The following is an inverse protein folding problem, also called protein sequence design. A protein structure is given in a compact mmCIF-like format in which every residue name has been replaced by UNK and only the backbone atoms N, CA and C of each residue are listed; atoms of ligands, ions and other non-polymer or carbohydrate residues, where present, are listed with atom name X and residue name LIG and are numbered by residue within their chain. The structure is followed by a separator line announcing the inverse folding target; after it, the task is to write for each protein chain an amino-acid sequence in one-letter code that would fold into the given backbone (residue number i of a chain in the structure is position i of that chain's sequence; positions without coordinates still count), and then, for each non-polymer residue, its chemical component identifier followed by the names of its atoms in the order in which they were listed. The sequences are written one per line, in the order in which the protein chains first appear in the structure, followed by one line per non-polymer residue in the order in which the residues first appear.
data_IF_854885736590
#
_entry.id   IF_854885736590
#
_cell.length_a   1.000
_cell.length_b   1.000
_cell.length_c   1.000
_cell.angle_alpha   90.00
_cell.angle_beta   90.00
_cell.angle_gamma   90.00
#
_symmetry.space_group_name_H-M   'P 1'
#
loop_
_entity.id
_entity.type
_entity.pdbx_description
1 polymer ?
#
# COMPACT_ATOMS: atom_id res chain seq x y z
N UNK A 1 27.80 -4.83 -20.17
CA UNK A 1 27.28 -3.87 -21.25
C UNK A 1 25.85 -3.45 -20.12
N UNK A 2 26.25 -2.62 -19.34
CA UNK A 2 25.31 -1.83 -18.25
C UNK A 2 24.36 -1.36 -19.02
N UNK A 3 23.37 -1.34 -19.11
CA UNK A 3 21.81 -0.76 -19.95
C UNK A 3 21.28 0.25 -18.29
N UNK A 4 22.02 1.68 -18.22
CA UNK A 4 21.44 2.58 -17.28
C UNK A 4 20.35 2.80 -17.77
N UNK A 5 19.52 2.32 -17.33
CA UNK A 5 17.69 2.36 -17.45
C UNK A 5 18.30 3.77 -17.08
N UNK A 6 17.94 4.83 -18.16
CA UNK A 6 17.20 6.38 -17.84
C UNK A 6 16.25 6.82 -17.17
N UNK A 7 15.15 5.78 -16.63
CA UNK A 7 13.94 5.71 -16.64
C UNK A 7 13.96 6.32 -14.78
N UNK A 8 13.17 7.62 -14.02
CA UNK A 8 12.98 8.19 -13.47
C UNK A 8 12.63 6.94 -12.45
N UNK A 9 13.49 6.61 -11.06
CA UNK A 9 12.84 5.36 -10.23
C UNK A 9 12.19 6.20 -9.48
N UNK A 10 11.01 5.63 -8.85
CA UNK A 10 10.05 5.91 -7.55
C UNK A 10 11.00 5.63 -6.62
N UNK A 11 10.59 4.36 -6.44
CA UNK A 11 11.55 2.92 -5.89
C UNK A 11 12.49 2.45 -6.25
N UNK A 12 13.76 2.20 -5.98
CA UNK A 12 14.62 1.55 -5.60
C UNK A 12 14.99 0.78 -4.26
N UNK A 13 15.28 -0.56 -4.12
CA UNK A 13 15.71 -1.34 -3.35
C UNK A 13 17.40 -2.34 -3.98
N UNK A 14 18.10 -1.98 -3.25
CA UNK A 14 19.53 -2.88 -3.58
C UNK A 14 19.87 -3.53 -2.84
N UNK A 15 20.12 -4.93 -2.91
CA UNK A 15 20.36 -6.12 -1.88
C UNK A 15 20.18 -5.77 -0.42
N UNK A 16 19.12 -5.71 -0.28
CA UNK A 16 18.02 -5.56 0.77
C UNK A 16 18.10 -6.71 1.67
N UNK A 17 18.23 -6.49 2.85
CA UNK A 17 18.27 -7.75 4.05
C UNK A 17 17.65 -7.31 5.30
N UNK A 18 16.42 -7.81 6.06
CA UNK A 18 16.34 -7.37 6.75
C UNK A 18 16.02 -8.02 8.30
N UNK A 19 16.65 -8.10 9.27
CA UNK A 19 16.61 -8.88 10.73
C UNK A 19 15.47 -8.65 11.61
N UNK A 20 14.39 -8.95 12.14
CA UNK A 20 13.51 -9.01 12.97
C UNK A 20 14.17 -10.18 14.38
N UNK A 21 14.69 -9.80 15.20
CA UNK A 21 14.52 -10.65 16.80
C UNK A 21 15.50 -11.48 16.25
N UNK A 22 16.87 -11.52 15.48
CA UNK A 22 17.57 -12.64 15.05
C UNK A 22 17.04 -13.60 13.74
N UNK A 23 15.38 -12.88 13.39
CA UNK A 23 15.49 -14.06 12.12
C UNK A 23 15.55 -12.93 10.63
N UNK A 24 16.26 -13.52 9.92
CA UNK A 24 16.32 -12.82 8.50
C UNK A 24 15.06 -13.01 7.82
N UNK A 25 14.28 -11.89 7.82
CA UNK A 25 13.07 -11.99 7.55
C UNK A 25 12.84 -11.61 5.67
N UNK A 26 13.98 -10.78 5.47
CA UNK A 26 14.49 -9.93 3.96
C UNK A 26 15.79 -10.81 3.31
N UNK A 27 16.23 -10.74 2.20
CA UNK A 27 17.13 -11.97 2.06
C UNK A 27 17.48 -11.14 0.39
N UNK A 28 18.61 -10.13 0.40
CA UNK A 28 19.56 -9.98 -0.63
C UNK A 28 17.69 -9.37 -1.75
N UNK A 29 17.06 -8.42 -1.32
CA UNK A 29 15.96 -8.14 -2.46
C UNK A 29 16.61 -7.12 -2.85
N UNK A 30 16.45 -6.93 -4.78
CA UNK A 30 16.80 -6.05 -5.57
C UNK A 30 15.58 -6.10 -6.08
N UNK A 31 14.76 -4.68 -6.05
CA UNK A 31 13.47 -4.41 -6.73
C UNK A 31 13.73 -2.62 -7.57
N UNK A 32 13.44 -2.48 -8.77
CA UNK A 32 13.31 -0.64 -8.78
C UNK A 32 11.55 -0.68 -9.40
N UNK A 33 10.86 0.12 -8.90
CA UNK A 33 9.78 0.92 -9.73
C UNK A 33 10.26 2.17 -10.37
N UNK A 34 9.47 2.51 -11.36
CA UNK A 34 9.43 3.24 -12.15
C UNK A 34 8.83 4.17 -11.73
N UNK A 35 8.97 6.19 -12.45
CA UNK A 35 7.54 6.50 -11.74
C UNK A 35 6.30 6.40 -12.80
N UNK A 36 4.81 6.56 -12.43
CA UNK A 36 4.19 6.31 -13.04
C UNK A 36 3.59 4.61 -13.43
N UNK A 37 4.42 3.75 -12.97
CA UNK A 37 4.02 2.14 -12.70
C UNK A 37 3.50 2.19 -11.66
N UNK A 38 2.65 1.01 -11.86
CA UNK A 38 1.48 0.40 -11.17
C UNK A 38 1.91 -1.27 -10.52
N UNK A 39 2.85 -1.32 -9.74
CA UNK A 39 3.16 -2.59 -8.97
C UNK A 39 2.66 -3.73 -8.04
N UNK A 40 2.39 -4.28 -7.93
CA UNK A 40 1.43 -5.68 -7.04
C UNK A 40 2.86 -6.25 -6.64
N UNK A 41 3.22 -6.46 -5.71
CA UNK A 41 4.18 -7.29 -4.05
C UNK A 41 2.88 -8.40 -3.91
N UNK A 42 2.95 -9.24 -4.46
CA UNK A 42 2.26 -11.08 -4.37
C UNK A 42 3.31 -11.45 -3.51
N UNK A 43 2.39 -12.99 -2.78
CA UNK A 43 2.81 -13.83 -2.08
C UNK A 43 1.89 -14.17 -0.83
N UNK A 44 2.54 -15.55 -0.23
CA UNK A 44 1.76 -15.59 0.94
C UNK A 44 1.68 -15.12 2.23
N UNK A 45 1.16 -15.28 3.19
CA UNK A 45 1.38 -14.42 4.65
C UNK A 45 2.65 -14.98 5.03
N UNK A 46 3.13 -14.08 5.71
CA UNK A 46 4.93 -14.48 6.22
C UNK A 46 6.31 -14.36 5.21
N UNK A 47 5.72 -13.78 3.64
CA UNK A 47 6.71 -14.30 2.41
C UNK A 47 7.71 -12.46 2.98
N UNK A 48 7.41 -11.58 3.66
CA UNK A 48 8.31 -10.52 3.66
C UNK A 48 7.19 -9.63 3.07
N UNK A 49 6.62 -8.80 2.59
CA UNK A 49 6.24 -7.84 1.95
C UNK A 49 5.86 -7.09 2.54
N UNK A 50 5.24 -6.93 4.10
CA UNK A 50 4.91 -6.04 4.53
C UNK A 50 6.03 -5.19 6.03
N UNK A 51 6.99 -6.44 5.60
CA UNK A 51 8.88 -5.63 5.67
C UNK A 51 9.04 -5.10 5.02
N UNK A 52 9.20 -5.40 3.51
CA UNK A 52 9.49 -5.24 2.75
C UNK A 52 8.90 -3.65 2.08
N UNK A 53 7.70 -3.07 2.90
CA UNK A 53 7.01 -1.75 2.75
C UNK A 53 7.21 -1.48 3.82
N UNK A 54 7.15 -1.73 4.82
CA UNK A 54 8.11 -0.78 5.98
C UNK A 54 9.04 -0.09 5.87
N UNK A 55 10.03 -0.96 5.36
CA UNK A 55 11.01 -0.89 5.34
C UNK A 55 11.48 0.21 3.97
N UNK A 56 10.77 0.30 2.61
CA UNK A 56 10.46 1.17 1.97
C UNK A 56 9.98 2.85 2.64
N UNK A 57 9.17 2.58 3.56
CA UNK A 57 8.53 3.68 3.96
C UNK A 57 9.48 4.61 4.98
N UNK A 58 10.30 3.51 5.94
CA UNK A 58 11.60 4.07 6.30
C UNK A 58 11.32 3.50 8.14
N UNK A 59 9.93 2.53 7.95
CA UNK A 59 9.39 2.10 9.46
C UNK A 59 10.28 1.00 10.24
N UNK A 60 11.01 0.89 9.35
CA UNK A 60 11.96 -0.31 10.06
C UNK A 60 13.16 -0.09 8.86
N UNK A 61 14.36 -0.37 9.54
CA UNK A 61 15.67 -0.32 9.69
C UNK A 61 16.26 -1.18 8.64
N UNK A 62 17.22 -1.27 7.56
CA UNK A 62 17.71 -2.26 7.01
C UNK A 62 18.68 -2.59 7.88
N UNK A 63 19.17 -4.44 7.56
CA UNK A 63 20.34 -4.71 8.29
C UNK A 63 21.10 -4.64 7.27
N UNK A 64 20.93 -5.13 5.91
CA UNK A 64 21.93 -4.34 4.49
C UNK A 64 21.03 -4.41 3.91
N UNK A 65 22.21 -3.92 2.67
CA UNK A 65 21.42 -3.29 1.48
C UNK A 65 21.05 -1.75 1.38
N UNK A 66 20.36 -0.90 0.68
CA UNK A 66 19.99 0.52 0.49
C UNK A 66 18.80 0.40 0.31
N UNK A 67 17.35 1.43 0.69
CA UNK A 67 16.48 1.80 -0.20
C UNK A 67 16.46 3.44 -0.33
N UNK A 68 16.63 3.87 -1.39
CA UNK A 68 16.62 5.09 -1.87
C UNK A 68 14.96 5.50 -2.34
N UNK A 69 13.88 6.60 -2.24
CA UNK A 69 13.17 7.09 -3.13
C UNK A 69 12.99 8.06 -3.71
N UNK A 70 12.90 8.12 -4.79
CA UNK A 70 13.34 9.53 -5.79
C UNK A 70 14.76 9.49 -5.75
N UNK A 71 15.59 8.75 -6.11
CA UNK A 71 16.87 8.68 -6.35
C UNK A 71 17.95 8.75 -4.47
N UNK A 72 17.10 9.42 -3.61
CA UNK A 72 17.84 9.45 -1.91
C UNK A 72 17.25 8.62 -1.45
N UNK A 73 18.57 8.13 -0.40
CA UNK A 73 18.73 7.25 0.75
C UNK A 73 17.25 7.39 1.59
N UNK A 74 16.43 6.19 2.17
CA UNK A 74 15.33 6.70 2.78
C UNK A 74 15.92 7.05 4.09
N UNK A 75 17.07 7.07 4.54
CA UNK A 75 17.49 7.35 6.29
C UNK A 75 17.73 9.33 5.64
N UNK A 76 17.81 9.52 4.61
CA UNK A 76 17.87 11.27 4.47
C UNK A 76 16.93 11.70 3.31
N UNK A 77 16.05 10.87 3.17
CA UNK A 77 14.71 11.14 2.88
C UNK A 77 13.96 12.32 4.07
N UNK A 78 13.83 13.47 3.22
CA UNK A 78 12.62 14.24 3.74
C UNK A 78 11.14 14.90 2.80
N UNK A 79 10.87 14.62 2.09
CA UNK A 79 10.07 14.93 1.09
C UNK A 79 8.77 14.11 0.91
N UNK A 80 8.39 13.55 2.35
CA UNK A 80 7.67 12.31 2.90
C UNK A 80 6.03 13.12 2.26
N UNK A 81 6.09 14.30 1.96
CA UNK A 81 4.40 14.70 1.44
C UNK A 81 4.39 14.13 -0.38
N UNK A 82 6.19 13.82 -1.17
CA UNK A 82 5.70 12.49 -2.09
C UNK A 82 5.14 11.28 -1.93
N UNK A 83 4.88 10.71 -1.07
CA UNK A 83 4.82 9.60 -0.55
C UNK A 83 3.23 9.07 0.20
N UNK A 84 2.20 8.66 -0.21
CA UNK A 84 1.15 7.98 0.51
C UNK A 84 1.27 6.75 1.13
N UNK A 85 1.07 6.32 1.82
CA UNK A 85 0.84 5.38 2.88
C UNK A 85 -0.13 4.83 3.47
N UNK A 86 -0.82 4.23 3.23
CA UNK A 86 -2.03 3.26 3.39
C UNK A 86 -1.60 1.62 4.41
N UNK A 87 -1.50 1.66 5.45
CA UNK A 87 -0.97 -0.12 5.98
C UNK A 87 -2.15 -0.55 6.29
N UNK A 88 -1.85 -1.71 6.29
CA UNK A 88 -2.99 -2.97 6.56
C UNK A 88 -4.02 -2.85 7.04
N UNK A 89 -3.75 -2.19 8.55
CA UNK A 89 -5.13 -1.50 9.39
C UNK A 89 -4.54 -0.83 10.24
N UNK A 90 -5.02 0.36 10.53
CA UNK A 90 -5.37 0.90 12.04
C UNK A 90 -6.53 0.42 12.61
N UNK A 91 -6.06 -0.03 13.56
CA UNK A 91 -6.98 -0.14 14.52
C UNK A 91 -7.04 1.21 14.88
N UNK A 92 -8.15 1.38 14.35
CA UNK A 92 -8.65 3.11 14.53
C UNK A 92 -8.64 3.85 16.37
N UNK A 93 -8.01 2.69 17.18
CA UNK A 93 -8.22 3.04 18.51
C UNK A 93 -6.83 3.17 18.91
N UNK A 94 -6.02 3.31 18.54
CA UNK A 94 -4.90 4.33 19.75
C UNK A 94 -5.23 4.80 20.94
N UNK A 95 -6.23 4.76 21.11
CA UNK A 95 -7.24 5.78 22.62
C UNK A 95 -7.19 7.06 21.75
N UNK A 96 -6.91 7.73 20.54
CA UNK A 96 -7.09 9.09 20.68
C UNK A 96 -8.22 9.31 20.07
N UNK A 97 -9.32 10.03 20.57
CA UNK A 97 -10.48 10.44 19.90
C UNK A 97 -10.17 11.59 18.33
N UNK A 98 -10.23 11.06 17.54
CA UNK A 98 -10.16 12.20 16.17
C UNK A 98 -11.55 11.79 15.69
N UNK A 99 -11.34 12.85 14.66
CA UNK A 99 -12.64 12.65 13.20
C UNK A 99 -12.18 12.62 12.41
N UNK A 100 -13.15 12.51 11.27
CA UNK A 100 -12.62 11.87 9.77
C UNK A 100 -12.08 12.82 9.28
N UNK A 101 -12.27 14.50 9.52
CA UNK A 101 -11.59 15.70 8.97
C UNK A 101 -10.12 15.49 9.31
N UNK A 102 -10.12 14.87 10.81
CA UNK A 102 -8.91 15.50 11.96
C UNK A 102 -7.64 14.15 11.25
N UNK A 103 -8.31 13.04 10.93
CA UNK A 103 -7.20 11.87 10.54
C UNK A 103 -7.04 12.44 8.93
N UNK A 104 -7.88 12.82 7.87
CA UNK A 104 -7.17 13.53 6.56
C UNK A 104 -6.92 14.49 6.57
N UNK A 105 -6.95 15.62 7.44
CA UNK A 105 -6.19 16.77 7.98
C UNK A 105 -4.56 16.37 8.24
N UNK A 106 -4.68 15.28 9.11
CA UNK A 106 -3.34 14.81 9.36
C UNK A 106 -2.27 14.33 8.26
N UNK A 107 -2.77 13.78 6.86
CA UNK A 107 -2.11 13.61 5.85
C UNK A 107 -1.27 15.28 5.41
N UNK A 108 -1.60 16.20 5.60
CA UNK A 108 -1.28 17.22 5.31
C UNK A 108 -0.04 17.66 6.53
N UNK A 109 0.07 17.22 7.19
CA UNK A 109 1.48 17.67 8.10
C UNK A 109 2.85 17.65 8.23
N UNK A 110 3.04 16.86 6.67
CA UNK A 110 4.24 17.10 6.35
C UNK A 110 4.63 18.50 5.31
N UNK A 111 3.27 19.10 5.00
CA UNK A 111 3.64 19.91 4.15
C UNK A 111 3.65 21.41 5.19
N UNK A 112 2.92 21.44 6.57
CA UNK A 112 2.95 22.33 7.20
C UNK A 112 4.72 23.00 7.80
N UNK A 113 4.47 23.69 7.88
CA UNK A 113 5.70 24.80 8.88
C UNK A 113 5.25 24.39 10.39
N UNK A 114 5.61 23.66 11.13
CA UNK A 114 5.14 23.39 12.96
C UNK A 114 4.60 24.96 13.57
N UNK A 115 3.10 24.55 13.68
CA UNK A 115 2.25 25.96 13.82
C UNK A 115 1.68 26.74 13.19
N UNK A 116 1.74 25.94 12.16
CA UNK A 116 1.28 27.12 10.88
C UNK A 116 -0.54 26.50 10.74
N UNK A 117 -1.39 27.90 10.88
CA UNK A 117 -3.08 27.69 10.32
C UNK A 117 -2.91 26.70 9.11
N UNK A 118 -4.47 25.99 8.61
CA UNK A 118 -4.24 25.20 7.56
C UNK A 118 -4.86 26.34 6.58
N UNK A 119 -4.15 26.75 5.40
CA UNK A 119 -5.00 28.11 4.10
C UNK A 119 -5.56 27.04 3.47
N UNK A 120 -6.21 27.96 2.75
CA UNK A 120 -7.96 27.82 2.17
C UNK A 120 -7.69 26.42 0.73
N UNK A 121 -6.24 26.53 0.44
CA UNK A 121 -5.77 25.31 -0.56
C UNK A 121 -6.03 24.01 0.20
N UNK A 122 -5.64 24.18 1.77
CA UNK A 122 -5.25 23.17 2.32
C UNK A 122 -6.82 22.14 2.76
N UNK A 123 -7.85 22.95 2.95
CA UNK A 123 -9.24 23.22 3.46
C UNK A 123 -9.68 22.15 2.09
N UNK A 124 -9.73 23.02 0.79
CA UNK A 124 -10.19 22.68 -0.16
C UNK A 124 -9.28 20.70 -0.53
N UNK A 125 -8.46 20.27 0.01
CA UNK A 125 -7.75 19.18 -0.64
C UNK A 125 -8.07 18.23 0.65
N UNK A 126 -8.95 18.57 1.88
CA UNK A 126 -9.55 18.20 2.20
C UNK A 126 -10.80 17.45 2.12
N UNK A 127 -11.58 18.00 1.78
CA UNK A 127 -13.14 18.04 1.07
C UNK A 127 -12.75 17.78 -0.09
N UNK A 128 -11.94 17.68 -1.02
CA UNK A 128 -11.72 16.37 -2.00
C UNK A 128 -11.21 15.22 -2.28
N UNK A 129 -10.71 15.28 -1.31
CA UNK A 129 -9.87 13.67 -0.82
C UNK A 129 -11.52 13.06 -0.51
N UNK A 130 -11.98 13.64 0.58
CA UNK A 130 -13.79 12.82 1.40
C UNK A 130 -14.78 12.48 0.41
N UNK A 131 -14.32 13.76 -0.58
CA UNK A 131 -15.33 13.65 -1.75
C UNK A 131 -14.95 11.99 -2.59
N UNK A 132 -13.70 11.98 -2.80
CA UNK A 132 -13.15 10.89 -3.96
C UNK A 132 -13.77 9.49 -2.96
N UNK A 133 -13.58 9.35 -1.73
CA UNK A 133 -14.06 8.55 -0.99
C UNK A 133 -15.24 8.22 -0.49
N UNK A 134 -16.25 9.08 -0.49
CA UNK A 134 -18.03 9.07 -0.46
C UNK A 134 -17.89 8.92 1.15
N UNK A 135 -17.28 10.13 1.58
CA UNK A 135 -16.86 10.26 3.37
C UNK A 135 -17.32 11.91 3.33
N UNK A 136 -17.31 12.76 2.99
CA UNK A 136 -17.55 14.38 3.29
C UNK A 136 -18.78 14.19 3.85
N UNK A 137 -20.21 13.99 3.65
CA UNK A 137 -21.35 13.92 4.97
C UNK A 137 -20.74 13.55 6.19
N UNK A 138 -19.38 12.70 6.37
CA UNK A 138 -19.42 12.13 7.67
C UNK A 138 -18.02 12.84 8.28
N UNK A 139 -17.99 13.77 7.52
CA UNK A 139 -16.57 14.42 8.48
C UNK A 139 -16.16 14.98 9.66
N UNK A 140 -17.26 14.81 10.13
CA UNK A 140 -17.48 15.39 11.96
C UNK A 140 -17.33 14.33 12.51
N UNK A 141 -17.79 12.97 12.02
CA UNK A 141 -18.06 11.87 12.89
C UNK A 141 -16.54 10.94 13.34
N UNK A 142 -16.52 10.97 14.39
CA UNK A 142 -15.67 9.95 15.41
C UNK A 142 -15.13 8.76 14.41
N UNK A 143 -13.76 8.61 14.22
CA UNK A 143 -13.37 7.20 13.44
C UNK A 143 -13.46 6.00 14.08
N UNK A 144 -13.44 5.81 15.06
CA UNK A 144 -14.14 4.98 16.16
C UNK A 144 -15.04 4.20 15.86
N UNK A 145 -16.19 5.20 15.58
CA UNK A 145 -17.66 4.94 15.39
C UNK A 145 -18.22 4.70 14.29
N UNK A 146 -16.90 4.39 13.24
CA UNK A 146 -17.06 4.28 11.48
C UNK A 146 -16.56 2.32 11.53
N UNK A 147 -17.82 2.08 10.12
CA UNK A 147 -17.36 0.63 10.07
C UNK A 147 -15.96 0.75 9.24
N UNK A 148 -15.33 -1.23 9.31
CA UNK A 148 -14.08 -1.46 9.30
C UNK A 148 -14.06 -0.51 7.84
N UNK A 149 -14.90 -0.72 7.10
CA UNK A 149 -14.88 -0.54 5.41
C UNK A 149 -15.00 1.51 5.44
N UNK A 150 -15.45 2.28 5.99
CA UNK A 150 -15.47 3.70 6.32
C UNK A 150 -14.31 3.79 6.91
N UNK A 151 -13.16 3.15 8.06
CA UNK A 151 -12.43 3.69 8.46
C UNK A 151 -11.01 3.11 7.24
N UNK A 152 -11.37 2.24 6.67
CA UNK A 152 -10.23 2.16 5.66
C UNK A 152 -10.24 3.08 4.46
N UNK A 153 -11.49 3.70 3.51
CA UNK A 153 -11.74 5.05 3.23
C UNK A 153 -11.15 6.45 3.86
N UNK A 154 -11.07 6.30 4.89
CA UNK A 154 -10.63 7.68 6.00
C UNK A 154 -9.50 7.44 5.89
N UNK A 155 -8.14 6.27 5.68
CA UNK A 155 -6.78 6.44 5.48
C UNK A 155 -6.52 6.44 3.81
N UNK A 156 -7.56 5.79 3.16
CA UNK A 156 -7.04 5.81 1.74
C UNK A 156 -7.01 7.65 1.65
N UNK A 157 -8.25 8.57 2.09
CA UNK A 157 -8.56 10.16 1.94
C UNK A 157 -7.04 10.48 2.86
N UNK A 158 -6.58 10.29 4.11
CA UNK A 158 -5.28 10.99 4.04
C UNK A 158 -4.16 10.46 3.28
N UNK A 159 -4.00 9.38 2.66
CA UNK A 159 -2.80 9.14 1.56
C UNK A 159 -3.37 10.34 0.85
N UNK A 160 -4.46 10.39 0.18
CA UNK A 160 -4.61 10.74 -1.06
C UNK A 160 -4.38 12.71 -1.05
N UNK A 161 -4.76 13.46 0.27
CA UNK A 161 -5.13 14.39 0.67
C UNK A 161 -3.87 15.16 0.01
N UNK A 162 -2.64 14.62 0.66
CA UNK A 162 -1.35 14.94 0.19
C UNK A 162 -0.81 15.34 -1.13
N UNK A 163 -1.45 14.71 -2.15
CA UNK A 163 -1.31 14.85 -3.78
C UNK A 163 0.38 13.66 -4.21
N UNK A 164 -0.13 12.51 -3.55
CA UNK A 164 1.84 11.98 -3.29
C UNK A 164 1.83 11.62 -5.01
N UNK A 165 2.83 11.43 -5.30
CA UNK A 165 4.03 11.01 -6.69
C UNK A 165 4.01 9.29 -6.21
N UNK A 166 4.26 8.83 -5.04
CA UNK A 166 4.23 7.46 -4.94
C UNK A 166 2.91 6.90 -3.70
N UNK A 167 2.08 6.38 -4.12
CA UNK A 167 1.32 5.89 -3.59
C UNK A 167 1.30 4.76 -3.00
N UNK A 168 1.46 4.18 -1.80
CA UNK A 168 1.93 2.25 -1.24
C UNK A 168 0.65 2.08 0.01
N UNK A 169 0.63 0.91 -0.42
CA UNK A 169 -1.26 0.36 -0.37
C UNK A 169 -0.35 -1.15 0.72
N UNK A 170 -0.39 -0.97 1.67
CA UNK A 170 -0.60 -2.80 2.30
C UNK A 170 -1.85 -3.35 2.45
N UNK A 171 -2.49 -4.16 1.61
CA UNK A 171 -3.58 -4.92 1.89
C UNK A 171 -4.47 -4.32 2.00
N UNK A 172 -4.92 -2.81 1.51
CA UNK A 172 -5.73 -2.27 1.20
C UNK A 172 -7.46 -2.35 1.09
N UNK A 173 -7.39 -3.45 0.70
CA UNK A 173 -8.76 -4.06 0.27
C UNK A 173 -9.65 -5.33 1.78
N UNK A 174 -8.49 -5.05 2.49
CA UNK A 174 -8.48 -6.53 3.70
C UNK A 174 -9.80 -6.13 4.36
N UNK A 175 -10.96 -7.41 4.56
CA UNK A 175 -12.31 -7.11 5.17
C UNK A 175 -13.28 -5.85 5.14
N UNK A 176 -12.78 -5.64 3.73
CA UNK A 176 -13.42 -4.27 2.93
C UNK A 176 -15.01 -5.08 2.24
N UNK A 177 -15.93 -4.43 2.44
CA UNK A 177 -16.98 -4.91 1.29
C UNK A 177 -16.60 -4.55 -0.34
N UNK A 178 -17.30 -5.34 -0.97
CA UNK A 178 -17.28 -5.16 -2.34
C UNK A 178 -17.16 -3.72 -3.32
N UNK A 179 -18.58 -3.05 -2.84
CA UNK A 179 -18.87 -1.65 -3.11
C UNK A 179 -17.84 -0.61 -2.72
N UNK A 180 -17.14 -1.19 -1.46
CA UNK A 180 -16.28 0.08 -0.92
C UNK A 180 -14.67 -0.25 -1.35
N UNK A 181 -14.47 -1.33 -1.63
CA UNK A 181 -13.48 -1.57 -3.07
C UNK A 181 -13.64 -1.13 -4.03
N UNK A 182 -14.29 -1.18 -4.71
CA UNK A 182 -14.58 -0.29 -5.81
C UNK A 182 -14.48 1.39 -5.82
N UNK A 183 -15.12 1.80 -4.88
CA UNK A 183 -15.07 3.24 -4.92
C UNK A 183 -13.40 3.73 -4.58
N UNK A 184 -12.39 2.46 -3.65
CA UNK A 184 -10.96 2.34 -3.56
C UNK A 184 -10.38 2.79 -5.31
N UNK A 185 -11.05 1.66 -5.59
CA UNK A 185 -10.56 1.10 -7.27
C UNK A 185 -10.43 2.45 -7.91
N UNK A 186 -11.53 3.03 -8.20
CA UNK A 186 -11.79 4.42 -8.82
C UNK A 186 -11.40 5.29 -8.73
N UNK A 187 -11.03 5.39 -7.18
CA UNK A 187 -9.90 6.38 -6.59
C UNK A 187 -8.79 6.64 -7.11
N UNK A 188 -8.16 5.14 -7.28
CA UNK A 188 -6.81 4.74 -7.60
C UNK A 188 -6.66 4.95 -8.54
N UNK A 189 -7.53 4.83 -9.88
CA UNK A 189 -7.30 4.80 -11.37
C UNK A 189 -7.09 6.14 -11.51
N UNK A 190 -8.38 7.38 -10.80
CA UNK A 190 -8.09 8.74 -11.23
C UNK A 190 -6.66 9.13 -10.74
N UNK A 191 -6.25 8.77 -9.98
CA UNK A 191 -4.37 8.64 -9.51
C UNK A 191 -3.39 8.32 -10.44
N UNK A 192 -3.81 7.08 -10.98
CA UNK A 192 -2.87 6.57 -11.85
C UNK A 192 -2.62 7.25 -13.46
N UNK A 193 -3.82 7.60 -14.13
CA UNK A 193 -4.30 8.30 -14.64
C UNK A 193 -3.62 9.68 -14.87
N UNK A 194 -3.33 11.00 -13.29
CA UNK A 194 -2.27 11.72 -13.57
C UNK A 194 -0.85 11.27 -13.35
N UNK A 195 -0.77 10.17 -13.48
CA UNK A 195 0.84 9.50 -13.52
C UNK A 195 1.62 9.23 -12.07
N UNK A 196 0.62 9.00 -11.20
CA UNK A 196 1.04 8.69 -9.74
C UNK A 196 1.55 7.18 -9.63
N UNK A 197 2.82 6.73 -9.48
CA UNK A 197 3.30 5.39 -9.37
C UNK A 197 2.50 4.63 -7.81
N UNK A 198 2.00 3.74 -8.32
CA UNK A 198 1.42 2.74 -7.21
C UNK A 198 2.09 1.46 -6.49
N UNK A 199 2.34 1.20 -5.66
CA UNK A 199 3.28 -0.32 -5.04
C UNK A 199 1.89 -0.77 -4.22
N UNK A 200 1.24 -1.61 -4.60
CA UNK A 200 0.72 -2.43 -4.00
C UNK A 200 0.73 -3.70 -3.22
N UNK A 201 0.73 -3.99 -2.14
CA UNK A 201 0.46 -5.41 -1.36
C UNK A 201 -0.66 -6.30 -1.16
N UNK A 202 -0.53 -6.81 -1.79
CA UNK A 202 -2.01 -8.05 -1.33
C UNK A 202 -1.81 -9.41 -2.09
N UNK A 203 -2.67 -10.70 -1.26
CA UNK A 203 -2.73 -11.38 -2.00
C UNK A 203 -3.84 -11.46 -2.78
N UNK A 204 -5.03 -10.55 -2.88
CA UNK A 204 -6.11 -10.51 -3.29
C UNK A 204 -5.89 -9.36 -4.59
N UNK A 205 -6.13 -8.79 -5.43
CA UNK A 205 -6.11 -8.34 -6.14
C UNK A 205 -7.14 -7.20 -6.31
N UNK A 206 -8.60 -8.13 -6.77
CA UNK A 206 -9.81 -7.69 -6.72
C UNK A 206 -10.09 -6.59 -7.78
N UNK A 207 -11.13 -5.80 -7.56
CA UNK A 207 -11.16 -4.47 -8.58
C UNK A 207 -9.70 -3.55 -9.45
N UNK A 208 -8.35 -3.83 -8.80
CA UNK A 208 -7.29 -3.16 -8.76
C UNK A 208 -6.76 -4.03 -10.06
N UNK A 209 -6.89 -5.47 -10.55
CA UNK A 209 -6.16 -6.20 -10.90
C UNK A 209 -6.05 -5.52 -12.58
N UNK A 210 -6.97 -4.90 -12.58
CA UNK A 210 -6.65 -4.17 -14.09
C UNK A 210 -5.71 -3.26 -14.07
N UNK A 211 -5.89 -2.35 -13.23
CA UNK A 211 -4.60 -1.42 -13.11
C UNK A 211 -3.29 -2.10 -12.85
N UNK A 212 -2.72 -3.16 -12.86
CA UNK A 212 -1.35 -3.41 -12.93
C UNK A 212 -0.46 -3.80 -13.83
N UNK A 213 0.67 -2.85 -13.88
CA UNK A 213 1.25 -2.98 -14.90
C UNK A 213 2.46 -4.14 -14.91
N UNK A 214 2.78 -4.38 -13.44
CA UNK A 214 3.63 -5.65 -13.26
C UNK A 214 3.24 -5.96 -12.11
N UNK A 215 3.89 -7.39 -12.11
CA UNK A 215 3.80 -8.18 -10.21
C UNK A 215 4.73 -8.74 -9.89
N UNK A 216 5.58 -8.35 -8.90
CA UNK A 216 6.36 -8.88 -7.80
C UNK A 216 6.07 -10.03 -6.97
N UNK A 217 6.08 -11.09 -7.04
CA UNK A 217 6.25 -12.43 -6.28
C UNK A 217 7.23 -12.49 -5.21
N UNK A 218 6.84 -12.22 -3.74
CA UNK A 218 7.80 -12.64 -3.29
C UNK A 218 7.29 -14.25 -2.12
N UNK A 219 8.50 -14.62 -1.93
CA UNK A 219 8.52 -15.98 -1.10
C UNK A 219 9.72 -16.52 -0.03
N UNK A 220 9.27 -16.22 0.97
CA UNK A 220 10.49 -16.81 2.05
C UNK A 220 11.51 -16.04 1.64
N UNK A 221 11.08 -13.94 2.18
CA UNK A 221 12.07 -13.05 1.98
C UNK A 221 12.82 -13.45 0.99
N UNK A 222 12.36 -13.39 -0.46
CA UNK A 222 13.12 -13.56 -1.97
C UNK A 222 11.84 -12.84 -2.85
N UNK A 223 12.50 -12.17 -3.38
CA UNK A 223 11.89 -12.24 -5.50
C UNK A 223 11.62 -13.59 -5.50
N UNK A 224 10.90 -13.86 -5.84
CA UNK A 224 11.11 -15.23 -6.96
C UNK A 224 10.54 -14.74 -8.35
N UNK A 225 9.59 -13.98 -8.79
CA UNK A 225 9.20 -13.47 -10.22
C UNK A 225 9.03 -11.92 -9.78
N UNK A 226 9.71 -11.72 -11.09
CA UNK A 226 8.96 -9.99 -11.36
C UNK A 226 8.85 -9.97 -12.76
N UNK A 227 8.19 -8.88 -13.28
CA UNK A 227 7.39 -9.34 -14.67
C UNK A 227 5.76 -8.92 -14.88
N UNK A 228 5.82 -9.25 -16.06
CA UNK A 228 3.91 -9.02 -16.19
C UNK A 228 3.29 -8.94 -15.34
N UNK A 229 1.46 -8.39 -15.41
CA UNK A 229 0.39 -9.42 -14.51
C UNK A 229 0.98 -10.62 -14.58
N UNK A 230 0.63 -10.54 -13.10
CA UNK A 230 0.70 -12.67 -12.77
C UNK A 230 -0.07 -12.83 -12.73
N UNK A 231 -1.41 -13.80 -13.12
CA UNK A 231 -2.40 -14.84 -13.21
C UNK A 231 -3.30 -15.42 -12.09
N UNK A 232 -1.62 -16.25 -11.46
CA UNK A 232 -2.09 -17.34 -11.43
C UNK A 232 -1.93 -17.55 -9.56
N UNK A 233 -2.33 -16.09 -9.00
CA UNK A 233 -2.38 -16.27 -7.68
C UNK A 233 -3.75 -16.08 -7.36
N UNK A 234 -4.30 -14.70 -8.42
CA UNK A 234 -5.50 -14.38 -8.18
C UNK A 234 -6.90 -15.08 -8.43
N UNK A 235 -6.92 -16.50 -8.51
CA UNK A 235 -8.43 -16.83 -8.79
C UNK A 235 -8.53 -18.63 -7.84
N UNK A 236 -7.18 -18.72 -6.50
CA UNK A 236 -7.26 -19.66 -6.14
C UNK A 236 -8.57 -20.16 -5.09
N UNK A 237 -9.38 -19.26 -5.26
CA UNK A 237 -10.83 -19.07 -4.47
C UNK A 237 -12.14 -19.64 -5.35
N UNK A 238 -11.86 -20.55 -5.97
CA UNK A 238 -13.16 -21.20 -7.01
C UNK A 238 -13.57 -22.53 -6.14
N UNK A 239 -14.33 -22.48 -5.16
CA UNK A 239 -14.78 -23.69 -4.20
C UNK A 239 -14.09 -24.69 -3.41
N UNK A 240 -13.78 -24.56 -2.41
CA UNK A 240 -13.57 -25.87 -1.52
C UNK A 240 -15.60 -26.46 -0.94
N UNK A 241 -15.65 -26.62 -2.12
CA UNK A 241 -16.77 -27.54 -1.96
C UNK A 241 -16.05 -28.80 -0.21
N UNK A 242 -17.23 -28.89 0.41
CA UNK A 242 -16.93 -29.41 1.64
C UNK A 242 -17.80 -30.57 1.09
N UNK A 243 -16.88 -31.52 1.03
CA UNK A 243 -17.64 -33.18 0.69
C UNK A 243 -16.39 -33.88 2.26
N UNK A 244 -16.63 -33.66 2.99
CA UNK A 244 -16.49 -34.93 4.13
C UNK A 244 -17.47 -36.35 3.57
N UNK A 245 -16.52 -36.87 2.74
CA UNK A 245 -16.54 -38.50 3.29
C UNK A 245 -15.29 -39.26 2.78
N UNK A 246 -14.58 -39.76 3.57
CA UNK A 246 -13.59 -40.78 3.46
C UNK A 246 -14.90 -41.71 4.68
N UNK A 247 -14.71 -43.20 4.93
CA UNK A 247 -13.36 -44.09 3.97
C UNK A 247 -13.66 -45.15 3.45
N UNK A 248 -12.83 -45.67 2.71
CA UNK A 248 -13.01 -47.14 1.96
C UNK A 248 -11.89 -47.79 1.39
N UNK A 249 -11.52 -48.79 1.97
CA UNK A 249 -10.25 -49.99 1.75
C UNK A 249 -10.68 -50.67 0.76
N UNK A 250 -9.56 -51.51 -0.03
CA UNK A 250 -9.44 -52.74 -1.01
C UNK A 250 -10.27 -51.85 -2.38
N UNK A 251 -9.94 -52.28 -3.35
CA UNK A 251 -8.64 -53.81 -4.28
C UNK A 251 -8.72 -53.46 -5.48
N UNK A 252 -7.29 -53.34 -6.06
CA UNK A 252 -6.71 -54.68 -6.68
C UNK A 252 -5.73 -54.44 -7.30
#
# INVERSE_FOLDING_TARGET
MLVTDTASRAVQVDDLSVDLGGRLVLRGIDLRIRQGEVVAVLGTNGSGKSTLIKTVVGLLPAARGEVRLFGTPVPRFRDWRRVGYVPQRITAAGGVPATVYEVVSSGLLSKRRMFAPLGAAGKQAIEEALQVVDMADRRKDAVAELSGGQQQRVLIARALVSDPELLILDEPTAGVDLASQQIFADAVRERVERGTTVVMVSHDLGPMDALIDRSVVMRRGRVVYDGPPHASQTHAHVHHSHTDDDPGWLTS
#
